data_IF_038836144271
#
_entry.id   IF_038836144271
#
_cell.length_a   1.000
_cell.length_b   1.000
_cell.length_c   1.000
_cell.angle_alpha   90.00
_cell.angle_beta   90.00
_cell.angle_gamma   90.00
#
_symmetry.space_group_name_H-M   'P 1'
#
loop_
_entity.id
_entity.type
_entity.pdbx_description
1 polymer ?
#
# COMPACT_ATOMS: atom_id res chain seq x y z
N UNK A 1 -53.48 9.12 -26.45
CA UNK A 1 -51.94 9.49 -27.67
C UNK A 1 -51.96 10.67 -27.29
N UNK A 2 -50.39 10.97 -26.61
CA UNK A 2 -49.81 12.54 -26.54
C UNK A 2 -50.00 13.28 -25.41
N UNK A 3 -49.22 13.44 -24.63
CA UNK A 3 -48.21 13.66 -24.53
C UNK A 3 -47.32 14.48 -23.19
N UNK A 4 -46.87 14.01 -22.19
CA UNK A 4 -46.45 14.98 -21.34
C UNK A 4 -45.08 15.01 -21.29
N UNK A 5 -44.88 16.22 -21.79
CA UNK A 5 -43.28 16.37 -21.80
C UNK A 5 -42.62 16.48 -20.69
N UNK A 6 -41.02 15.78 -20.64
CA UNK A 6 -40.09 15.61 -19.35
C UNK A 6 -39.53 17.02 -19.57
N UNK A 7 -40.11 17.06 -17.73
CA UNK A 7 -38.43 17.89 -17.70
C UNK A 7 -36.58 17.42 -17.73
N UNK A 8 -36.14 17.88 -18.32
CA UNK A 8 -34.86 18.05 -18.05
C UNK A 8 -34.56 18.64 -16.85
N UNK A 9 -33.99 17.57 -16.15
CA UNK A 9 -32.63 17.77 -14.86
C UNK A 9 -31.40 17.29 -15.56
N UNK A 10 -30.51 18.40 -15.13
CA UNK A 10 -28.95 17.83 -15.57
C UNK A 10 -28.53 16.45 -14.56
N UNK A 11 -28.11 15.69 -15.35
CA UNK A 11 -27.52 14.59 -15.10
C UNK A 11 -25.91 14.67 -13.99
N UNK A 12 -26.04 14.70 -12.89
CA UNK A 12 -24.33 14.96 -12.61
C UNK A 12 -23.77 14.27 -12.78
N UNK A 13 -22.73 14.64 -13.49
CA UNK A 13 -21.66 13.83 -14.20
C UNK A 13 -20.58 12.79 -12.33
N UNK A 14 -21.06 11.86 -12.33
CA UNK A 14 -20.24 11.03 -11.65
C UNK A 14 -19.01 10.10 -12.58
N UNK A 15 -18.00 10.92 -12.01
CA UNK A 15 -16.72 10.24 -12.71
C UNK A 15 -16.76 8.89 -12.90
N UNK A 16 -16.69 8.34 -13.91
CA UNK A 16 -15.89 6.73 -14.10
C UNK A 16 -14.82 6.93 -13.81
N UNK A 17 -13.98 7.26 -12.92
CA UNK A 17 -12.78 6.67 -12.39
C UNK A 17 -12.60 5.41 -11.47
N UNK A 18 -13.16 4.56 -12.35
CA UNK A 18 -12.69 3.00 -12.03
C UNK A 18 -11.06 2.72 -11.61
N UNK A 19 -11.18 2.38 -10.49
CA UNK A 19 -9.87 2.06 -9.83
C UNK A 19 -9.14 0.78 -10.64
N UNK A 20 -8.42 1.34 -11.24
CA UNK A 20 -6.92 0.44 -12.43
C UNK A 20 -6.45 -0.74 -11.61
N UNK A 21 -7.08 -1.97 -11.59
CA UNK A 21 -6.89 -3.25 -11.01
C UNK A 21 -5.05 -3.46 -10.99
N UNK A 22 -4.22 -3.28 -10.12
CA UNK A 22 -3.38 -3.31 -10.02
C UNK A 22 -2.33 -3.90 -10.67
N UNK A 23 -1.65 -3.90 -11.78
CA UNK A 23 -1.36 -5.15 -12.89
C UNK A 23 0.13 -5.24 -11.91
N UNK A 24 0.83 -5.81 -12.06
CA UNK A 24 2.23 -5.86 -10.89
C UNK A 24 3.44 -5.15 -12.20
N UNK A 25 3.18 -3.81 -10.95
CA UNK A 25 4.68 -3.46 -11.15
C UNK A 25 4.68 -2.33 -9.71
N UNK A 26 5.61 -2.52 -9.16
CA UNK A 26 5.79 -1.06 -8.12
C UNK A 26 4.72 -1.25 -7.34
N UNK A 27 4.38 -1.55 -5.73
CA UNK A 27 2.76 -0.73 -4.99
C UNK A 27 2.97 0.48 -5.35
N UNK A 28 1.74 1.09 -5.57
CA UNK A 28 1.47 3.04 -5.10
C UNK A 28 0.72 2.92 -3.82
N UNK A 29 1.79 3.23 -3.10
CA UNK A 29 1.40 3.71 -1.42
C UNK A 29 0.21 5.11 -1.99
N UNK A 30 0.24 6.06 -3.04
CA UNK A 30 -0.61 6.96 -2.86
C UNK A 30 -1.89 6.42 -3.38
N UNK A 31 -1.86 5.59 -4.23
CA UNK A 31 -3.27 4.87 -4.75
C UNK A 31 -3.88 4.14 -3.52
N UNK A 32 -3.25 3.17 -2.91
CA UNK A 32 -3.59 2.42 -1.70
C UNK A 32 -4.30 3.75 -0.93
N UNK A 33 -3.58 4.52 -0.32
CA UNK A 33 -3.70 5.57 0.79
C UNK A 33 -5.09 5.91 0.60
N UNK A 34 -5.39 6.58 -0.74
CA UNK A 34 -6.45 7.27 -0.95
C UNK A 34 -7.60 5.99 -0.64
N UNK A 35 -7.73 4.65 -1.66
CA UNK A 35 -8.01 3.53 -1.23
C UNK A 35 -8.98 2.96 0.14
N UNK A 36 -7.91 3.44 0.98
CA UNK A 36 -7.93 2.99 2.27
C UNK A 36 -8.82 4.40 2.77
N UNK A 37 -8.50 5.56 3.07
CA UNK A 37 -8.93 6.33 2.95
C UNK A 37 -10.83 7.20 2.91
N UNK A 38 -10.88 6.28 1.45
CA UNK A 38 -12.13 6.41 1.32
C UNK A 38 -13.19 5.28 1.10
N UNK A 39 -12.67 4.10 2.18
CA UNK A 39 -13.43 3.57 2.77
C UNK A 39 -14.36 3.38 4.02
N UNK A 40 -15.33 3.13 4.53
CA UNK A 40 -16.01 3.54 5.32
C UNK A 40 -14.90 3.27 7.17
N UNK A 41 -15.08 4.09 7.64
CA UNK A 41 -14.11 3.56 9.08
C UNK A 41 -14.86 2.57 9.80
N UNK A 42 -14.00 2.41 11.18
CA UNK A 42 -14.59 1.91 12.21
C UNK A 42 -14.64 0.15 11.95
N UNK A 43 -14.60 -0.54 12.53
CA UNK A 43 -14.88 -1.98 12.75
C UNK A 43 -15.79 -2.80 11.63
N UNK A 44 -15.15 -3.62 10.47
CA UNK A 44 -15.89 -3.78 9.70
C UNK A 44 -16.39 -5.13 10.23
N UNK A 45 -18.08 -5.98 10.16
CA UNK A 45 -18.67 -6.97 10.49
C UNK A 45 -19.47 -7.67 9.16
N UNK A 46 -19.50 -8.98 8.87
CA UNK A 46 -20.14 -9.90 7.95
C UNK A 46 -21.52 -9.91 8.76
N UNK A 47 -22.36 -9.26 8.19
CA UNK A 47 -24.01 -10.07 9.00
C UNK A 47 -24.33 -10.99 8.14
N UNK A 48 -24.98 -11.92 9.38
CA UNK A 48 -25.27 -12.97 7.89
C UNK A 48 -26.74 -13.50 8.76
N UNK A 49 -27.89 -13.64 8.28
CA UNK A 49 -29.31 -13.96 8.36
C UNK A 49 -29.92 -14.04 7.28
N UNK A 50 -30.97 -15.76 7.35
CA UNK A 50 -31.49 -15.84 6.37
C UNK A 50 -31.47 -15.74 5.07
N UNK A 51 -30.28 -16.87 5.08
CA UNK A 51 -29.17 -17.03 4.06
C UNK A 51 -28.43 -15.95 3.09
N UNK A 52 -28.53 -14.05 3.89
CA UNK A 52 -28.36 -13.24 2.92
C UNK A 52 -26.81 -12.73 4.28
N UNK A 53 -25.69 -12.01 3.24
CA UNK A 53 -24.91 -11.62 3.49
C UNK A 53 -24.79 -10.04 3.32
N UNK A 54 -24.08 -8.93 4.71
CA UNK A 54 -24.48 -7.93 4.56
C UNK A 54 -22.71 -7.66 4.90
N UNK A 55 -22.24 -6.36 4.53
CA UNK A 55 -21.04 -5.62 5.34
C UNK A 55 -21.39 -4.64 6.19
N UNK A 56 -20.89 -4.23 7.13
CA UNK A 56 -21.51 -2.89 7.74
C UNK A 56 -20.16 -2.50 8.50
N UNK A 57 -19.80 -1.39 9.00
CA UNK A 57 -18.88 -0.82 9.28
C UNK A 57 -19.91 -0.20 10.91
N UNK A 58 -19.26 0.11 11.91
CA UNK A 58 -19.31 0.23 13.22
C UNK A 58 -19.11 1.96 13.52
N UNK A 59 -19.92 2.87 12.70
CA UNK A 59 -19.77 4.17 13.44
C UNK A 59 -19.88 4.65 14.54
N UNK A 60 -19.28 4.69 15.41
CA UNK A 60 -19.81 5.35 16.92
C UNK A 60 -21.18 4.81 17.44
N UNK A 61 -21.25 3.43 17.06
CA UNK A 61 -22.67 3.16 17.56
C UNK A 61 -23.63 3.01 16.36
N UNK A 62 -23.47 3.25 15.19
CA UNK A 62 -24.36 3.18 13.89
C UNK A 62 -23.56 2.52 12.72
N UNK A 63 -24.62 1.36 11.74
CA UNK A 63 -23.78 0.58 11.34
C UNK A 63 -24.42 1.43 9.92
N UNK A 64 -23.31 1.83 9.21
CA UNK A 64 -22.82 2.07 7.66
C UNK A 64 -22.30 0.93 6.84
N UNK A 65 -23.40 0.68 5.89
CA UNK A 65 -22.71 0.01 4.40
C UNK A 65 -21.62 -0.10 4.23
N UNK A 66 -20.75 -1.12 4.24
CA UNK A 66 -19.56 -0.98 3.67
C UNK A 66 -19.18 -1.32 1.99
N UNK A 67 -20.32 -2.06 2.19
CA UNK A 67 -21.02 -3.00 0.24
C UNK A 67 -22.24 -3.01 0.83
N UNK A 68 -22.86 -2.56 -0.83
CA UNK A 68 -23.76 -2.50 -0.78
C UNK A 68 -24.35 -4.20 -1.56
N UNK A 69 -25.30 -4.90 -0.65
CA UNK A 69 -25.56 -6.23 -1.93
C UNK A 69 -26.55 -6.05 -3.23
N UNK A 70 -25.78 -6.61 -3.81
CA UNK A 70 -27.17 -7.07 -5.53
C UNK A 70 -28.29 -7.47 -5.15
N UNK A 71 -29.21 -7.74 -5.56
CA UNK A 71 -30.67 -8.10 -5.59
C UNK A 71 -30.56 -9.11 -6.15
N UNK A 72 -30.78 -10.44 -6.02
CA UNK A 72 -30.34 -11.49 -7.17
C UNK A 72 -31.92 -12.16 -7.90
N UNK A 73 -31.77 -12.81 -8.94
CA UNK A 73 -33.19 -13.17 -9.53
C UNK A 73 -34.34 -13.22 -8.64
N UNK A 74 -34.18 -14.05 -8.04
CA UNK A 74 -35.64 -14.25 -6.47
C UNK A 74 -35.77 -13.14 -6.12
N UNK A 75 -35.45 -11.73 -6.06
CA UNK A 75 -35.52 -10.44 -5.71
C UNK A 75 -35.14 -10.13 -4.33
N UNK A 76 -34.25 -10.99 -3.64
CA UNK A 76 -33.57 -10.60 -2.39
C UNK A 76 -32.17 -10.69 -2.72
N UNK A 77 -32.05 -9.70 -1.88
CA UNK A 77 -30.23 -8.76 -1.84
C UNK A 77 -29.20 -9.57 -1.01
N UNK A 78 -28.35 -9.93 -1.47
CA UNK A 78 -27.06 -11.05 -1.10
C UNK A 78 -25.54 -10.34 -1.68
N UNK A 79 -25.02 -10.89 -0.52
CA UNK A 79 -23.17 -10.42 -1.33
C UNK A 79 -22.92 -12.32 -1.46
N UNK A 80 -22.32 -12.50 -2.76
CA UNK A 80 -21.64 -13.75 -2.75
C UNK A 80 -20.07 -13.67 -2.92
N UNK A 81 -19.56 -14.58 -1.72
CA UNK A 81 -18.61 -14.20 -1.78
C UNK A 81 -17.47 -15.27 -1.44
N UNK A 82 -16.07 -15.67 -1.83
CA UNK A 82 -15.34 -17.01 -1.37
C UNK A 82 -15.11 -17.42 -0.30
N UNK A 83 -14.68 -18.95 0.70
CA UNK A 83 -14.38 -18.84 2.06
C UNK A 83 -13.43 -17.94 2.22
N UNK A 84 -13.27 -17.66 3.35
CA UNK A 84 -12.23 -16.64 3.92
C UNK A 84 -12.34 -15.06 3.76
N UNK A 85 -13.39 -14.72 2.92
CA UNK A 85 -13.32 -13.40 2.54
C UNK A 85 -14.01 -12.40 3.52
N UNK A 86 -15.07 -13.43 4.46
CA UNK A 86 -15.86 -12.75 5.86
C UNK A 86 -14.64 -12.37 6.61
N UNK A 87 -13.99 -13.75 6.89
CA UNK A 87 -12.76 -13.33 7.78
C UNK A 87 -11.79 -12.11 7.51
N UNK A 88 -11.42 -11.83 5.92
CA UNK A 88 -10.44 -11.31 5.38
C UNK A 88 -11.20 -9.87 6.18
N UNK A 89 -12.23 -9.43 5.75
CA UNK A 89 -13.36 -8.24 5.83
C UNK A 89 -13.00 -7.69 7.17
N UNK A 90 -13.55 -9.05 8.37
CA UNK A 90 -13.12 -8.44 9.59
C UNK A 90 -12.11 -7.88 10.11
N UNK A 91 -11.03 -9.10 9.60
CA UNK A 91 -10.00 -8.68 10.21
C UNK A 91 -8.49 -7.57 9.36
N UNK A 92 -9.07 -6.94 8.36
CA UNK A 92 -8.56 -6.21 7.80
C UNK A 92 -9.26 -4.49 7.50
N UNK A 93 -10.11 -4.16 8.41
CA UNK A 93 -10.75 -2.48 7.82
C UNK A 93 -10.01 -1.53 7.40
N UNK A 94 -10.21 -0.20 6.63
CA UNK A 94 -9.65 1.10 6.74
C UNK A 94 -8.43 1.31 7.28
N UNK A 95 -8.36 1.29 8.58
CA UNK A 95 -7.65 1.62 9.76
C UNK A 95 -6.25 0.63 9.95
N UNK A 96 -6.44 -0.61 9.86
CA UNK A 96 -5.58 -1.62 9.63
C UNK A 96 -4.86 -1.39 8.50
N UNK A 97 -5.48 -1.32 7.29
CA UNK A 97 -4.61 -1.29 6.04
C UNK A 97 -4.15 0.69 6.23
N UNK A 98 -4.56 1.43 7.10
CA UNK A 98 -3.77 2.57 7.11
C UNK A 98 -2.60 2.90 8.08
N UNK A 99 -2.32 2.41 9.28
CA UNK A 99 -1.56 1.83 10.06
C UNK A 99 -0.54 1.32 9.20
N UNK A 100 -0.58 0.07 8.32
CA UNK A 100 -0.02 -0.59 7.81
C UNK A 100 1.04 -0.07 6.69
N UNK A 101 0.46 1.08 5.85
CA UNK A 101 0.82 1.76 5.14
C UNK A 101 1.86 2.82 5.45
N UNK A 102 1.59 3.67 6.51
CA UNK A 102 2.33 4.36 7.61
C UNK A 102 3.57 3.70 7.86
N UNK A 103 3.36 2.34 8.63
CA UNK A 103 4.57 1.33 9.30
C UNK A 103 5.28 0.80 8.10
N UNK A 104 4.87 0.91 6.83
CA UNK A 104 5.84 0.79 4.97
C UNK A 104 6.31 2.26 5.08
N UNK A 105 6.16 3.21 5.06
CA UNK A 105 6.60 4.30 4.81
C UNK A 105 7.58 4.79 5.79
N UNK A 106 7.23 4.30 6.87
CA UNK A 106 8.10 4.52 8.14
C UNK A 106 9.76 3.88 7.54
N UNK A 107 9.69 2.56 7.66
CA UNK A 107 10.39 1.36 7.27
C UNK A 107 11.07 2.07 6.12
N UNK A 108 10.95 2.15 4.94
CA UNK A 108 11.32 2.96 4.23
C UNK A 108 12.14 4.00 4.00
N UNK A 109 11.67 5.09 5.16
CA UNK A 109 12.69 6.06 5.25
C UNK A 109 13.68 5.59 6.10
N UNK A 110 13.81 5.10 7.13
CA UNK A 110 14.82 4.31 8.15
C UNK A 110 15.65 3.85 6.87
N UNK A 111 15.49 2.97 6.33
CA UNK A 111 16.15 2.20 5.14
C UNK A 111 16.91 3.44 4.14
N UNK A 112 16.23 3.88 3.91
CA UNK A 112 16.84 5.40 3.47
C UNK A 112 18.23 5.93 3.68
N UNK A 113 17.38 5.90 5.37
CA UNK A 113 19.02 6.88 6.22
C UNK A 113 20.18 5.88 6.29
N UNK A 114 19.87 4.38 6.81
CA UNK A 114 20.59 3.62 7.46
C UNK A 114 22.38 3.43 5.51
N UNK A 115 21.18 3.78 4.33
CA UNK A 115 21.92 3.49 3.19
C UNK A 115 22.72 5.03 3.28
N UNK A 116 22.17 5.90 3.51
CA UNK A 116 22.94 7.11 3.38
C UNK A 116 24.13 7.30 4.41
N UNK A 117 23.71 6.67 5.61
CA UNK A 117 24.89 6.46 6.63
C UNK A 117 25.88 5.26 6.17
N UNK A 118 25.86 4.09 5.45
CA UNK A 118 26.74 3.15 4.93
C UNK A 118 27.26 4.34 3.88
N UNK A 119 26.88 5.24 2.90
CA UNK A 119 27.68 5.56 1.75
C UNK A 119 28.63 6.79 2.21
N UNK A 120 28.22 7.40 3.74
CA UNK A 120 28.85 8.62 4.37
C UNK A 120 30.30 7.52 4.75
N UNK A 121 29.75 7.04 5.61
CA UNK A 121 30.79 5.66 6.09
C UNK A 121 32.02 5.01 5.50
N UNK A 122 31.47 4.53 4.21
CA UNK A 122 32.67 4.09 3.57
C UNK A 122 33.39 5.29 2.58
N UNK A 123 32.27 6.47 2.06
CA UNK A 123 33.76 7.58 1.76
C UNK A 123 34.44 8.07 2.75
N UNK A 124 34.47 8.07 3.86
CA UNK A 124 35.58 8.02 5.38
C UNK A 124 35.93 7.18 4.94
N UNK A 125 35.75 5.64 5.02
CA UNK A 125 37.48 5.17 4.80
C UNK A 125 38.15 4.93 3.71
N UNK A 126 37.55 5.32 2.72
CA UNK A 126 38.42 5.56 1.26
C UNK A 126 38.98 6.85 1.34
N UNK A 127 38.64 8.29 2.33
CA UNK A 127 39.38 8.93 2.54
C UNK A 127 40.77 9.03 3.14
N UNK A 128 40.49 8.34 4.84
CA UNK A 128 41.62 7.32 5.32
C UNK A 128 42.44 6.47 4.41
N UNK A 129 42.34 5.55 3.57
CA UNK A 129 42.79 4.99 3.23
C UNK A 129 43.77 5.89 2.00
N UNK A 130 43.40 6.64 1.15
CA UNK A 130 44.15 7.64 0.18
C UNK A 130 44.69 8.55 1.65
N UNK A 131 44.73 9.00 2.57
CA UNK A 131 45.82 9.61 3.34
C UNK A 131 46.69 8.46 4.18
N UNK A 132 46.51 6.90 4.30
CA UNK A 132 47.65 6.30 4.79
C UNK A 132 48.67 6.22 3.90
N UNK A 133 47.66 5.55 2.00
CA UNK A 133 48.94 5.88 1.44
C UNK A 133 49.82 6.86 0.74
N UNK A 134 49.24 7.71 1.24
CA UNK A 134 50.13 8.83 0.99
C UNK A 134 50.63 9.47 2.01
N UNK A 135 50.83 8.80 3.21
CA UNK A 135 51.64 9.02 4.59
C UNK A 135 53.29 8.26 4.35
N UNK A 136 52.83 7.00 3.89
CA UNK A 136 53.36 5.13 3.64
C UNK A 136 53.55 4.67 2.66
N UNK A 137 54.06 5.25 1.76
CA UNK A 137 54.03 4.38 0.65
C UNK A 137 54.19 2.89 0.19
N UNK A 138 54.99 2.36 1.29
CA UNK A 138 54.69 0.78 1.32
C UNK A 138 53.46 0.37 1.32
N UNK A 139 52.64 1.40 2.32
CA UNK A 139 50.88 0.55 2.58
C UNK A 139 50.71 -0.19 1.95
N UNK A 140 49.75 -1.57 2.19
CA UNK A 140 48.93 -2.22 0.84
C UNK A 140 48.03 -2.67 1.59
N UNK A 141 46.52 -2.03 1.23
CA UNK A 141 45.04 -2.52 1.32
C UNK A 141 44.98 -3.92 0.97
N UNK A 142 45.37 -4.83 1.99
CA UNK A 142 44.71 -6.21 2.02
C UNK A 142 43.42 -6.54 1.61
N UNK A 143 42.86 -7.01 0.46
CA UNK A 143 41.64 -7.23 -0.11
C UNK A 143 41.01 -7.07 1.10
N UNK A 144 39.63 -6.35 1.36
CA UNK A 144 38.66 -6.56 2.53
C UNK A 144 37.12 -6.82 1.78
N UNK A 145 37.12 -8.04 2.49
CA UNK A 145 36.01 -9.25 1.76
C UNK A 145 34.66 -8.04 2.22
N UNK A 146 34.73 -7.10 2.84
CA UNK A 146 33.12 -6.03 3.45
C UNK A 146 32.94 -5.61 1.86
N UNK A 147 33.80 -4.95 0.57
CA UNK A 147 33.97 -4.31 -0.66
C UNK A 147 32.57 -5.30 -1.10
N UNK A 148 32.91 -6.24 -1.43
CA UNK A 148 32.00 -7.37 -2.52
C UNK A 148 30.61 -7.20 -2.29
N UNK A 149 30.09 -7.51 -0.79
CA UNK A 149 28.69 -7.54 -0.44
C UNK A 149 28.21 -5.99 -0.24
N UNK A 150 28.67 -4.96 -0.11
CA UNK A 150 28.09 -3.95 -0.29
C UNK A 150 27.71 -3.37 -1.86
N UNK A 151 28.19 -3.85 -2.77
CA UNK A 151 28.60 -3.56 -3.61
C UNK A 151 26.98 -4.81 -4.23
N UNK A 152 27.17 -6.14 -4.22
CA UNK A 152 26.33 -7.19 -4.29
C UNK A 152 24.84 -6.80 -4.00
N UNK A 153 24.53 -5.47 -2.55
CA UNK A 153 23.54 -5.57 -2.00
C UNK A 153 23.17 -4.33 -2.76
N UNK A 154 23.63 -3.35 -3.17
CA UNK A 154 23.42 -1.94 -4.18
C UNK A 154 23.05 -2.58 -5.60
N UNK A 155 23.69 -3.61 -6.17
CA UNK A 155 23.35 -4.53 -7.30
C UNK A 155 21.97 -5.25 -7.23
N UNK A 156 21.69 -5.33 -6.21
CA UNK A 156 20.42 -6.58 -5.84
C UNK A 156 19.48 -5.61 -5.89
N UNK A 157 19.44 -4.09 -5.42
CA UNK A 157 18.67 -3.12 -5.20
C UNK A 157 18.38 -2.29 -6.69
N UNK A 158 18.93 -2.80 -7.84
CA UNK A 158 18.97 -1.73 -8.91
C UNK A 158 19.76 -0.40 -8.80
N UNK A 159 20.84 -0.36 -7.94
CA UNK A 159 21.19 1.10 -7.93
C UNK A 159 22.70 0.74 -8.07
N UNK A 160 23.04 1.30 -8.70
CA UNK A 160 24.31 1.15 -9.30
C UNK A 160 24.93 2.05 -8.46
N UNK A 161 26.12 1.20 -7.69
CA UNK A 161 27.07 2.38 -6.74
C UNK A 161 28.11 3.04 -8.28
N UNK A 162 27.91 4.39 -7.72
CA UNK A 162 28.69 5.68 -8.27
C UNK A 162 30.19 5.63 -8.54
#
# INVERSE_FOLDING_TARGET
MMHISKRDAPVAGGSTDKPTVIANSKLDIDVLRRVAEAAPSGRWSVWTSNSWRRVFADQRGKHVSVVEPTTQGDGHADLLFGAGVATYLESFPAEVALELLDELVAARAANADLFGLLERAHRAIDLLLAQMIMAAPDFRVTQSVVWLDVVAVAEALGRKPS
#
